data_IF_710402002155
#
_entry.id   IF_710402002155
#
_cell.length_a   1.000
_cell.length_b   1.000
_cell.length_c   1.000
_cell.angle_alpha   90.00
_cell.angle_beta   90.00
_cell.angle_gamma   90.00
#
_symmetry.space_group_name_H-M   'P 1'
#
loop_
_entity.id
_entity.type
_entity.pdbx_description
1 polymer ?
#
# COMPACT_ATOMS: atom_id res chain seq x y z
N UNK A 1 1.70 12.32 4.62
CA UNK A 1 2.13 10.98 4.18
C UNK A 1 1.25 10.90 3.21
N UNK A 2 2.52 10.54 1.53
CA UNK A 2 1.80 10.37 0.72
C UNK A 2 1.57 8.79 0.56
N UNK A 3 0.40 8.26 -0.06
CA UNK A 3 0.35 6.88 -0.68
C UNK A 3 0.40 7.01 -1.66
N UNK A 4 1.13 5.52 -1.88
CA UNK A 4 1.73 5.17 -3.22
C UNK A 4 1.43 3.74 -3.84
N UNK A 5 0.88 3.58 -4.79
CA UNK A 5 0.89 2.13 -5.40
C UNK A 5 1.52 1.44 -5.99
N UNK A 6 2.61 1.16 -4.96
CA UNK A 6 3.69 0.69 -5.66
C UNK A 6 3.38 -0.97 -6.08
N UNK A 7 2.90 -1.63 -5.53
CA UNK A 7 2.46 -3.16 -5.94
C UNK A 7 1.38 -3.44 -6.37
N UNK A 8 1.04 -2.63 -7.30
CA UNK A 8 -0.51 -2.65 -8.23
C UNK A 8 -0.75 -1.19 -9.25
N UNK A 9 -0.94 -1.80 -10.93
CA UNK A 9 -0.67 -0.70 -11.52
C UNK A 9 -1.20 -0.88 -12.14
N UNK A 10 -2.50 -0.46 -12.87
CA UNK A 10 -3.69 -0.44 -13.74
C UNK A 10 -3.34 -0.25 -15.24
N UNK A 11 -2.33 0.78 -15.23
CA UNK A 11 -2.41 1.28 -16.70
C UNK A 11 -0.76 1.47 -16.95
N UNK A 12 0.28 1.12 -16.47
CA UNK A 12 1.30 0.93 -16.50
C UNK A 12 1.70 -0.21 -18.02
N UNK A 13 2.19 0.41 -19.01
CA UNK A 13 1.98 -0.95 -20.16
C UNK A 13 3.14 -2.10 -19.57
N UNK A 14 3.83 -1.87 -18.41
CA UNK A 14 5.27 -2.86 -18.48
C UNK A 14 5.02 -3.46 -17.01
N UNK A 15 3.50 -3.39 -15.84
CA UNK A 15 3.24 -4.03 -15.06
C UNK A 15 2.55 -5.18 -15.26
N UNK A 16 3.06 -6.37 -14.70
CA UNK A 16 3.31 -7.61 -14.85
C UNK A 16 1.66 -8.08 -14.98
N UNK A 17 1.57 -9.08 -15.75
CA UNK A 17 0.55 -9.94 -15.77
C UNK A 17 -0.33 -10.33 -14.78
N UNK A 18 -2.07 -10.27 -14.68
CA UNK A 18 -2.56 -10.87 -13.56
C UNK A 18 -2.74 -12.65 -13.50
N UNK A 19 -2.07 -12.90 -14.17
CA UNK A 19 -1.90 -14.65 -14.77
C UNK A 19 -0.65 -15.12 -13.57
N UNK A 20 0.41 -13.77 -13.99
CA UNK A 20 2.38 -14.12 -13.18
C UNK A 20 2.20 -13.64 -11.91
N UNK A 21 0.60 -13.38 -10.90
CA UNK A 21 0.63 -12.91 -9.82
C UNK A 21 -0.66 -12.70 -9.16
N UNK A 22 -0.45 -11.71 -8.15
CA UNK A 22 -2.33 -11.50 -7.70
C UNK A 22 -2.84 -10.71 -9.02
N UNK A 23 -3.82 -11.31 -8.88
CA UNK A 23 -4.94 -11.39 -10.12
C UNK A 23 -5.88 -9.87 -10.13
N UNK A 24 -5.48 -9.12 -8.81
CA UNK A 24 -6.01 -7.59 -8.63
C UNK A 24 -5.25 -6.50 -8.46
N UNK A 25 -3.97 -7.40 -9.27
CA UNK A 25 -2.87 -6.03 -9.47
C UNK A 25 -2.83 -4.65 -10.70
N UNK A 26 -3.84 -5.87 -11.60
CA UNK A 26 -3.95 -5.59 -13.35
C UNK A 26 -5.22 -6.14 -13.66
N UNK A 27 -6.22 -5.46 -14.00
CA UNK A 27 -7.59 -5.96 -14.34
C UNK A 27 -7.38 -6.76 -15.96
N UNK A 28 -8.14 -7.54 -15.87
CA UNK A 28 -7.87 -9.08 -17.62
C UNK A 28 -8.38 -7.88 -18.64
N UNK A 29 -9.07 -6.60 -18.56
CA UNK A 29 -9.41 -5.95 -19.22
C UNK A 29 -8.03 -5.16 -20.48
N UNK A 30 -7.18 -4.85 -19.57
CA UNK A 30 -6.08 -3.76 -19.27
C UNK A 30 -4.87 -4.46 -19.95
N UNK A 31 -4.89 -5.94 -20.15
CA UNK A 31 -4.01 -6.84 -20.79
C UNK A 31 -4.01 -6.51 -22.20
N UNK A 32 -5.22 -6.78 -22.59
CA UNK A 32 -5.35 -6.48 -24.13
C UNK A 32 -5.48 -5.28 -24.61
N UNK A 33 -4.85 -4.38 -24.10
CA UNK A 33 -4.71 -3.00 -24.84
C UNK A 33 -3.85 -3.31 -25.38
N UNK A 34 -3.62 -2.33 -26.55
CA UNK A 34 -2.21 -2.21 -27.57
C UNK A 34 -1.24 -1.65 -26.89
N UNK A 35 -1.12 -0.65 -25.55
CA UNK A 35 -0.15 -0.09 -24.77
C UNK A 35 0.14 -1.03 -24.13
N UNK A 36 -0.40 -2.70 -23.62
CA UNK A 36 0.33 -3.67 -23.08
C UNK A 36 1.35 -4.13 -23.39
N UNK A 37 2.65 -4.10 -22.63
CA UNK A 37 3.96 -4.70 -23.45
C UNK A 37 4.53 -5.18 -22.58
N UNK A 38 4.13 -5.87 -21.33
CA UNK A 38 4.88 -6.63 -20.34
C UNK A 38 4.47 -7.94 -21.08
N UNK A 39 5.75 -9.15 -21.24
CA UNK A 39 5.87 -10.24 -22.01
C UNK A 39 6.62 -11.61 -20.88
N UNK A 40 7.69 -10.85 -19.96
CA UNK A 40 7.99 -11.58 -19.32
C UNK A 40 8.32 -10.82 -18.06
N UNK A 41 9.45 -11.25 -17.01
CA UNK A 41 9.77 -10.65 -15.79
C UNK A 41 10.80 -9.63 -15.88
N UNK A 42 11.72 -9.92 -16.87
CA UNK A 42 12.66 -9.20 -17.66
C UNK A 42 12.08 -7.50 -17.91
N UNK A 43 10.90 -7.77 -18.85
CA UNK A 43 10.08 -6.32 -18.93
C UNK A 43 9.87 -5.73 -17.56
N UNK A 44 9.45 -6.10 -16.69
CA UNK A 44 8.86 -5.31 -15.20
C UNK A 44 10.26 -4.38 -14.50
N UNK A 45 11.00 -4.40 -14.98
CA UNK A 45 12.35 -3.18 -14.76
C UNK A 45 11.87 -2.15 -15.08
N UNK A 46 11.08 -2.09 -16.22
CA UNK A 46 10.55 -0.94 -16.91
C UNK A 46 9.61 -0.24 -15.93
N UNK A 47 8.84 -0.86 -15.46
CA UNK A 47 7.69 -0.08 -14.39
C UNK A 47 8.64 -0.02 -12.72
N UNK A 48 9.85 -1.12 -12.81
CA UNK A 48 10.25 -0.03 -11.64
C UNK A 48 11.31 0.35 -11.78
N UNK A 49 11.99 0.89 -12.92
CA UNK A 49 12.22 2.15 -13.17
C UNK A 49 11.06 3.77 -12.85
N UNK A 50 10.06 3.10 -13.82
CA UNK A 50 9.05 4.40 -13.50
C UNK A 50 8.52 4.94 -12.05
N UNK A 51 8.57 3.90 -11.44
CA UNK A 51 8.14 3.88 -9.73
C UNK A 51 9.48 4.46 -9.05
N UNK A 52 10.94 4.23 -9.63
CA UNK A 52 11.46 4.79 -8.64
C UNK A 52 11.76 6.42 -9.26
N UNK A 53 11.48 6.69 -10.48
CA UNK A 53 11.32 8.10 -10.69
C UNK A 53 10.28 8.70 -10.09
N UNK A 54 9.29 8.64 -10.13
CA UNK A 54 8.25 8.98 -9.58
C UNK A 54 8.32 9.46 -7.88
N UNK A 55 8.50 8.71 -7.04
CA UNK A 55 9.27 8.48 -5.68
C UNK A 55 10.15 9.70 -5.61
N UNK A 56 11.21 9.29 -6.51
CA UNK A 56 12.20 10.69 -6.31
C UNK A 56 11.71 11.94 -6.65
N UNK A 57 10.80 12.36 -7.82
CA UNK A 57 9.88 13.10 -8.09
C UNK A 57 9.11 13.93 -7.14
N UNK A 58 8.10 12.92 -6.33
CA UNK A 58 7.64 13.26 -4.89
C UNK A 58 8.26 13.85 -4.40
N UNK A 59 9.39 12.95 -3.98
CA UNK A 59 9.88 13.33 -2.49
C UNK A 59 11.08 14.49 -2.90
N UNK A 60 11.36 14.79 -4.15
CA UNK A 60 12.03 16.42 -4.57
C UNK A 60 10.63 17.56 -4.72
N UNK A 61 9.91 17.36 -4.37
CA UNK A 61 8.88 18.08 -5.17
C UNK A 61 8.16 18.55 -3.47
N UNK A 62 7.92 17.67 -2.71
CA UNK A 62 7.34 17.69 -1.22
C UNK A 62 8.78 17.18 -0.35
N UNK A 63 9.45 18.19 -0.10
CA UNK A 63 10.82 17.73 0.48
C UNK A 63 10.38 17.39 2.22
N UNK A 64 9.16 18.44 2.84
CA UNK A 64 8.40 17.57 4.18
C UNK A 64 7.55 17.23 4.36
N UNK A 65 7.48 16.13 3.52
CA UNK A 65 6.41 14.78 3.73
C UNK A 65 6.81 14.05 5.08
N UNK A 66 5.63 13.70 6.04
CA UNK A 66 6.51 13.16 6.56
C UNK A 66 6.48 11.37 6.63
N UNK A 67 6.64 11.21 5.59
CA UNK A 67 6.29 9.66 4.72
C UNK A 67 6.06 9.07 3.25
N UNK A 68 6.14 7.84 2.99
CA UNK A 68 5.74 7.15 2.29
C UNK A 68 5.18 5.93 2.66
N UNK A 69 3.77 5.63 2.36
CA UNK A 69 3.27 4.98 2.64
C UNK A 69 2.56 4.01 1.21
N UNK A 70 3.60 2.28 1.16
CA UNK A 70 3.33 2.07 0.01
C UNK A 70 1.96 1.06 0.27
N UNK A 71 1.52 0.56 -1.37
CA UNK A 71 0.59 -0.48 -1.40
C UNK A 71 -0.11 -1.02 -2.59
N UNK A 72 -0.70 -2.26 -2.71
CA UNK A 72 -1.16 -3.26 -2.21
C UNK A 72 0.11 -4.43 -1.68
N UNK A 73 0.17 -5.08 -0.53
CA UNK A 73 1.24 -5.62 0.08
C UNK A 73 0.76 -6.98 -0.57
N UNK A 74 -0.14 -7.48 -0.63
CA UNK A 74 -0.73 -8.91 -1.41
C UNK A 74 -0.07 -8.46 -2.97
N UNK A 75 0.22 -7.46 -3.97
CA UNK A 75 1.12 -7.60 -5.10
C UNK A 75 2.10 -7.58 -4.64
N UNK A 76 2.98 -7.29 -4.12
CA UNK A 76 4.10 -7.63 -2.99
C UNK A 76 4.67 -8.80 -3.45
N UNK A 77 4.00 -9.84 -2.43
CA UNK A 77 3.92 -11.09 -1.66
C UNK A 77 4.04 -11.79 -3.37
N UNK A 78 2.99 -11.40 -3.55
CA UNK A 78 3.05 -12.41 -5.04
C UNK A 78 3.97 -12.91 -5.64
N UNK A 79 4.30 -11.76 -5.89
CA UNK A 79 6.05 -11.44 -7.31
C UNK A 79 7.31 -10.93 -6.44
N UNK A 80 7.29 -11.25 -4.58
CA UNK A 80 8.19 -10.36 -4.39
C UNK A 80 9.42 -9.92 -4.86
N UNK A 81 10.19 -11.09 -5.55
CA UNK A 81 11.42 -11.39 -6.13
C UNK A 81 11.42 -10.09 -7.44
N UNK A 82 10.92 -9.95 -7.90
CA UNK A 82 10.24 -8.52 -9.21
C UNK A 82 10.70 -6.90 -8.67
N UNK A 83 10.61 -7.21 -7.03
CA UNK A 83 10.55 -5.68 -6.70
C UNK A 83 11.29 -5.85 -5.77
N UNK A 84 12.79 -4.76 -6.28
CA UNK A 84 13.73 -4.59 -5.85
C UNK A 84 13.22 -3.97 -4.15
N UNK A 85 12.88 -4.29 -3.48
CA UNK A 85 12.07 -2.92 -2.51
C UNK A 85 13.37 -2.79 -1.23
N UNK A 86 14.60 -3.04 -1.07
CA UNK A 86 15.52 -2.50 -0.62
C UNK A 86 16.13 -1.69 -1.64
N UNK A 87 16.56 -1.52 -2.37
CA UNK A 87 16.77 -0.28 -3.39
C UNK A 87 15.87 0.59 -3.58
N UNK A 88 14.64 0.53 -3.07
CA UNK A 88 13.31 1.27 -3.22
C UNK A 88 13.68 2.23 -2.05
N UNK A 89 13.74 1.16 -0.73
CA UNK A 89 13.45 1.94 0.41
C UNK A 89 15.36 2.64 0.71
N UNK A 90 16.38 2.51 0.12
CA UNK A 90 17.42 2.86 -0.04
C UNK A 90 17.52 4.26 -0.74
N UNK A 91 16.73 4.28 -1.66
CA UNK A 91 16.31 5.61 -2.79
C UNK A 91 15.32 6.71 -2.11
N UNK A 92 14.33 5.98 -1.25
CA UNK A 92 13.39 7.17 -0.34
C UNK A 92 14.58 7.60 0.74
N UNK A 93 15.01 6.93 1.63
CA UNK A 93 15.88 7.37 2.12
C UNK A 93 17.26 8.24 2.04
N UNK A 94 17.82 7.86 0.59
CA UNK A 94 18.48 8.44 0.42
C UNK A 94 18.29 10.25 0.27
N UNK A 95 17.34 10.49 -0.75
CA UNK A 95 16.46 11.83 -0.81
C UNK A 95 15.96 12.32 0.64
N UNK A 96 14.86 11.45 1.23
CA UNK A 96 14.43 12.20 2.93
C UNK A 96 14.64 11.12 3.50
N UNK A 97 15.51 11.71 4.57
CA UNK A 97 16.18 10.88 5.80
C UNK A 97 15.53 11.26 6.59
N UNK A 98 14.24 11.58 7.28
CA UNK A 98 13.52 11.85 7.91
C UNK A 98 12.10 10.97 7.69
N UNK A 99 11.51 11.03 6.12
CA UNK A 99 10.57 9.88 5.63
C UNK A 99 10.55 8.77 6.30
N UNK A 100 9.49 8.88 6.97
CA UNK A 100 9.07 7.21 8.14
C UNK A 100 8.45 6.22 6.33
N UNK A 101 8.64 4.89 6.51
CA UNK A 101 8.33 4.39 5.03
C UNK A 101 7.29 3.19 6.12
N UNK A 102 6.21 2.80 5.31
CA UNK A 102 4.69 1.80 5.72
C UNK A 102 4.96 1.01 4.30
N UNK A 103 5.01 -0.33 4.43
CA UNK A 103 4.04 -0.99 3.51
C UNK A 103 3.68 -2.16 4.12
N UNK A 104 2.54 -1.90 4.79
CA UNK A 104 0.89 -2.87 5.62
C UNK A 104 2.08 -3.20 6.24
N UNK A 105 2.20 -4.66 6.30
CA UNK A 105 2.46 -5.09 7.55
C UNK A 105 4.17 -5.73 7.43
N UNK A 106 4.80 -5.00 6.65
CA UNK A 106 6.03 -5.05 5.90
C UNK A 106 6.44 -6.03 4.38
N UNK A 107 7.39 -5.60 4.30
CA UNK A 107 8.36 -6.33 3.12
C UNK A 107 8.93 -6.95 3.00
N UNK A 108 10.08 -6.24 4.06
CA UNK A 108 11.85 -7.09 4.19
C UNK A 108 12.38 -6.72 5.86
N UNK A 109 11.15 -5.55 6.31
CA UNK A 109 11.49 -5.85 7.80
C UNK A 109 12.37 -4.25 8.43
N UNK A 110 12.31 -3.50 7.00
CA UNK A 110 13.28 -2.10 7.29
C UNK A 110 11.96 -0.63 7.01
N UNK A 111 10.55 -1.30 7.25
CA UNK A 111 9.40 -0.58 7.27
C UNK A 111 9.71 0.11 8.65
N UNK A 112 9.01 1.09 8.68
CA UNK A 112 9.16 2.21 10.43
C UNK A 112 8.24 1.47 11.42
N UNK A 113 6.89 1.55 10.43
CA UNK A 113 5.63 1.12 11.43
C UNK A 113 4.97 -0.20 10.45
N UNK A 114 4.14 -0.83 10.88
CA UNK A 114 3.09 -1.31 10.37
C UNK A 114 1.62 -0.99 10.20
N UNK A 115 1.14 -1.02 8.86
CA UNK A 115 -0.45 -0.61 8.73
C UNK A 115 -1.27 -1.50 8.72
N UNK A 116 -1.94 -2.62 9.69
CA UNK A 116 -2.70 -3.60 9.46
C UNK A 116 -4.01 -2.95 9.01
N UNK A 117 -5.02 -3.65 8.11
CA UNK A 117 -5.87 -3.22 8.01
C UNK A 117 -7.03 -3.53 8.56
N UNK A 118 -8.12 -2.88 9.06
CA UNK A 118 -9.24 -3.05 9.60
C UNK A 118 -9.56 -4.03 10.79
N UNK A 119 -8.39 -4.27 11.26
CA UNK A 119 -8.26 -5.20 12.18
C UNK A 119 -6.38 -5.15 12.98
N UNK A 120 -6.94 -4.98 13.93
CA UNK A 120 -5.28 -4.72 14.67
C UNK A 120 -4.22 -6.21 14.70
N UNK A 121 -4.34 -7.28 14.61
CA UNK A 121 -3.72 -8.63 15.10
C UNK A 121 -4.38 -8.90 13.40
N UNK A 122 -4.85 -8.90 12.80
CA UNK A 122 -4.60 -9.80 11.12
C UNK A 122 -3.89 -9.91 10.25
N UNK A 123 -3.19 -10.46 10.26
CA UNK A 123 -2.34 -11.42 9.21
C UNK A 123 -2.73 -11.54 8.01
N UNK A 124 -1.70 -10.95 6.66
CA UNK A 124 -2.10 -10.80 5.53
C UNK A 124 -1.37 -12.12 4.26
N UNK A 125 -1.64 -12.60 3.61
CA UNK A 125 -0.66 -13.07 2.66
C UNK A 125 -0.12 -14.67 3.49
N UNK A 126 -1.07 -15.18 4.05
CA UNK A 126 0.02 -16.36 4.72
C UNK A 126 0.00 -17.83 4.51
N UNK A 127 -0.17 -17.79 2.75
CA UNK A 127 -0.28 -18.68 1.90
C UNK A 127 1.33 -18.16 1.28
N UNK A 128 2.32 -16.95 1.47
CA UNK A 128 3.42 -16.87 1.13
C UNK A 128 4.23 -16.63 2.18
N UNK A 129 5.61 -17.36 1.96
CA UNK A 129 6.70 -17.74 2.98
C UNK A 129 7.29 -16.27 3.49
N UNK A 130 7.16 -15.06 2.29
CA UNK A 130 7.89 -13.74 3.00
C UNK A 130 6.75 -13.14 3.85
N UNK A 131 5.45 -12.84 3.59
CA UNK A 131 4.48 -12.64 4.40
C UNK A 131 4.62 -13.08 5.82
N UNK A 132 4.86 -14.30 6.05
CA UNK A 132 5.16 -14.87 7.19
C UNK A 132 6.56 -14.23 8.07
N UNK A 133 7.27 -14.39 7.31
CA UNK A 133 8.73 -13.86 7.58
C UNK A 133 8.77 -12.57 8.30
N UNK A 134 8.19 -11.28 7.39
CA UNK A 134 8.46 -10.29 7.19
C UNK A 134 6.99 -9.74 8.93
N UNK A 135 6.53 -10.50 8.44
CA UNK A 135 5.46 -10.61 9.88
C UNK A 135 6.27 -10.57 11.67
N UNK A 136 7.14 -11.40 11.56
CA UNK A 136 7.76 -11.38 12.51
C UNK A 136 8.58 -10.83 12.91
N UNK A 137 9.44 -10.09 11.88
CA UNK A 137 10.29 -8.71 11.59
C UNK A 137 9.41 -7.73 12.16
N UNK A 138 8.21 -7.52 11.68
CA UNK A 138 7.55 -6.23 11.89
C UNK A 138 6.46 -5.98 13.57
N UNK A 139 6.54 -7.47 14.12
CA UNK A 139 5.27 -7.33 14.83
C UNK A 139 5.62 -6.55 16.43
N UNK A 140 6.74 -5.95 16.68
CA UNK A 140 7.02 -5.14 17.66
C UNK A 140 7.08 -3.78 17.31
N UNK A 141 7.10 -3.44 16.21
CA UNK A 141 6.98 -2.34 15.36
C UNK A 141 5.43 -1.17 15.53
N UNK A 142 5.65 0.12 15.50
CA UNK A 142 4.32 0.86 15.93
C UNK A 142 3.82 0.32 14.81
N UNK A 143 2.35 0.52 15.21
CA UNK A 143 1.60 0.24 14.51
C UNK A 143 0.58 1.21 14.01
N UNK A 144 0.15 1.14 13.03
CA UNK A 144 -0.75 2.41 12.57
C UNK A 144 -2.28 1.37 12.21
N UNK A 145 -3.11 1.51 12.24
CA UNK A 145 -4.51 0.29 12.06
C UNK A 145 -5.23 1.63 11.05
N UNK A 146 -5.95 0.73 10.11
CA UNK A 146 -6.01 1.51 8.92
C UNK A 146 -7.92 1.97 8.71
N UNK A 147 -8.59 2.14 8.55
CA UNK A 147 -9.91 1.85 7.98
C UNK A 147 -10.94 2.93 7.49
N UNK A 148 -11.45 2.36 6.97
CA UNK A 148 -12.87 3.34 6.22
C UNK A 148 -13.99 3.64 7.23
N UNK A 149 -14.68 4.81 7.12
CA UNK A 149 -16.29 5.58 7.05
C UNK A 149 -16.93 4.70 6.74
N UNK A 150 -16.72 4.55 5.35
CA UNK A 150 -17.44 3.24 4.88
C UNK A 150 -17.81 2.03 4.62
N UNK A 151 -18.43 1.10 4.89
CA UNK A 151 -18.33 -0.29 4.96
C UNK A 151 -17.72 -1.09 3.99
N UNK A 152 -17.70 -0.47 2.66
CA UNK A 152 -16.52 -1.62 1.32
C UNK A 152 -15.66 -0.01 0.90
N UNK A 153 -15.07 -0.61 0.11
CA UNK A 153 -14.16 0.37 -0.68
C UNK A 153 -13.37 1.43 -0.03
N UNK A 154 -12.20 2.45 -1.00
CA UNK A 154 -11.84 3.30 0.12
C UNK A 154 -11.80 4.85 -0.52
N UNK A 155 -12.21 4.86 -1.98
CA UNK A 155 -13.09 5.66 -2.82
C UNK A 155 -14.66 6.05 -1.86
N UNK A 156 -15.29 7.27 -2.54
CA UNK A 156 -16.60 6.89 -2.38
C UNK A 156 -17.66 6.28 -3.01
N UNK A 157 -18.36 6.01 -2.56
CA UNK A 157 -19.24 5.13 -3.26
C UNK A 157 -20.89 5.35 -2.28
N UNK A 158 -21.44 6.08 -3.21
CA UNK A 158 -22.96 6.19 -3.16
C UNK A 158 -24.33 5.27 -2.21
N UNK A 159 -23.42 3.66 -2.54
CA UNK A 159 -24.01 2.92 -2.44
C UNK A 159 -23.55 2.29 -0.84
N UNK A 160 -22.72 2.57 -0.23
CA UNK A 160 -21.97 2.50 0.61
C UNK A 160 -22.52 2.59 2.22
N UNK A 161 -22.81 1.70 3.20
CA UNK A 161 -23.31 2.18 4.53
C UNK A 161 -22.26 2.94 5.02
N UNK A 162 -21.66 3.86 5.77
CA UNK A 162 -21.14 4.83 6.79
C UNK A 162 -21.30 3.57 8.06
N UNK A 163 -20.11 3.39 8.69
CA UNK A 163 -20.22 3.51 9.74
C UNK A 163 -20.95 4.46 10.47
N UNK A 164 -21.47 4.23 12.05
CA UNK A 164 -22.28 5.31 12.66
C UNK A 164 -21.27 5.51 14.09
N UNK A 165 -21.29 6.49 14.72
CA UNK A 165 -20.16 7.40 15.60
C UNK A 165 -20.04 6.17 16.50
N UNK A 166 -20.87 5.47 17.29
CA UNK A 166 -20.34 4.30 18.07
C UNK A 166 -18.92 3.14 17.46
N UNK A 167 -19.54 3.17 16.46
CA UNK A 167 -18.40 2.07 15.44
C UNK A 167 -17.08 2.83 15.31
N UNK A 168 -17.05 3.93 14.90
CA UNK A 168 -15.85 4.40 15.07
C UNK A 168 -15.30 4.77 15.80
N UNK A 169 -16.17 5.35 17.09
CA UNK A 169 -15.60 5.56 18.89
C UNK A 169 -14.88 4.53 19.30
N UNK A 170 -15.69 3.21 19.18
CA UNK A 170 -15.18 1.50 19.83
C UNK A 170 -14.00 1.36 18.77
N UNK A 171 -13.23 2.00 17.32
CA UNK A 171 -12.07 1.35 16.42
C UNK A 171 -11.16 2.18 17.62
N UNK A 172 -11.54 3.42 17.75
CA UNK A 172 -10.47 4.67 18.10
C UNK A 172 -9.64 4.35 19.68
N UNK A 173 -11.12 3.40 20.29
CA UNK A 173 -10.79 2.85 22.12
C UNK A 173 -9.80 1.89 21.91
N UNK A 174 -10.34 0.94 20.84
CA UNK A 174 -9.63 -0.14 20.48
C UNK A 174 -7.90 0.22 20.02
N UNK A 175 -7.95 1.35 19.58
CA UNK A 175 -6.57 1.48 18.14
C UNK A 175 -5.80 2.10 19.89
N UNK A 176 -5.85 3.22 20.83
CA UNK A 176 -5.61 3.44 22.30
C UNK A 176 -5.42 1.96 23.36
N UNK A 177 -6.63 0.88 23.20
CA UNK A 177 -5.85 -0.51 24.24
C UNK A 177 -4.84 -1.25 23.47
N UNK A 178 -4.21 -1.12 22.49
CA UNK A 178 -3.88 -1.23 21.23
C UNK A 178 -2.25 -0.92 21.31
N UNK A 179 -2.17 0.68 21.92
CA UNK A 179 -0.86 1.43 21.69
C UNK A 179 -0.76 1.19 19.92
N UNK A 180 -2.06 1.73 19.16
CA UNK A 180 -1.93 1.80 17.59
C UNK A 180 -2.40 2.89 17.50
N UNK A 181 -2.08 3.91 16.59
CA UNK A 181 -2.29 4.90 15.66
C UNK A 181 -3.55 4.41 14.81
N UNK A 182 -4.46 5.32 15.01
CA UNK A 182 -5.71 5.05 13.57
C UNK A 182 -5.77 6.20 12.82
N UNK A 183 -5.82 5.54 11.78
CA UNK A 183 -5.89 6.24 10.08
C UNK A 183 -7.33 5.66 9.75
N UNK A 184 -8.01 6.83 10.23
CA UNK A 184 -9.25 6.80 9.69
C UNK A 184 -9.45 7.08 7.69
N UNK A 185 -9.91 6.41 7.16
CA UNK A 185 -10.06 6.77 5.76
C UNK A 185 -11.57 7.38 5.62
N UNK A 186 -12.06 8.80 4.67
CA UNK A 186 -12.83 9.11 4.21
C UNK A 186 -12.66 9.01 2.64
N UNK A 187 -13.70 9.00 2.12
CA UNK A 187 -13.97 9.00 0.40
C UNK A 187 -14.50 10.15 0.65
N UNK A 188 -13.82 11.02 -0.42
CA UNK A 188 -14.21 12.27 -0.67
C UNK A 188 -16.10 12.69 -1.33
N UNK A 189 -16.80 13.38 -1.44
CA UNK A 189 -18.11 13.31 -2.57
C UNK A 189 -17.20 14.65 -3.93
N UNK A 190 -17.62 14.12 -5.05
CA UNK A 190 -17.20 15.08 -6.58
C UNK A 190 -16.89 16.39 -6.35
N UNK A 191 -17.84 17.14 -5.50
CA UNK A 191 -17.33 17.94 -4.90
C UNK A 191 -16.41 18.74 -4.04
N UNK A 192 -16.04 17.47 -3.51
CA UNK A 192 -14.55 17.26 -2.37
C UNK A 192 -14.95 17.80 -1.07
N UNK A 193 -16.35 17.62 -0.77
CA UNK A 193 -16.84 17.43 0.47
C UNK A 193 -16.79 16.00 0.92
N UNK A 194 -17.64 15.62 1.99
CA UNK A 194 -16.94 14.51 3.39
C UNK A 194 -18.64 14.02 3.54
N UNK A 195 -19.56 13.13 3.37
CA UNK A 195 -20.69 12.94 3.72
C UNK A 195 -20.71 13.01 4.74
#
# INVERSE_FOLDING_TARGET
>A
FLYYSYAADWSHPYFYSRLDGWSNARPAYKENQKEYKYKNKEDFSNYINFAHNQLKELLTQYPEIAGIWLDPIMGYYANHEMFPIEETYNLIRSISKHALISFKQGANGDEDFSAPEHNFSKRVGNQYEVARIVYELNKLKPKEVCTSLQSRYWGYDKNAKHKNFDDIYSYYLDAIKNDTNLLLNVGPLPDGSIH
#
